data_IF_528595027802
#
_entry.id   IF_528595027802
#
_cell.length_a   1.000
_cell.length_b   1.000
_cell.length_c   1.000
_cell.angle_alpha   90.00
_cell.angle_beta   90.00
_cell.angle_gamma   90.00
#
_symmetry.space_group_name_H-M   'P 1'
#
loop_
_entity.id
_entity.type
_entity.pdbx_description
1 polymer ?
#
# COMPACT_ATOMS: atom_id res chain seq x y z
N UNK A 1 28.80 -5.08 0.81
CA UNK A 1 28.19 -5.75 -0.33
C UNK A 1 27.85 -7.31 0.71
N UNK A 2 26.60 -6.53 1.14
CA UNK A 2 25.91 -7.75 2.12
C UNK A 2 24.91 -8.51 1.22
N UNK A 3 25.15 -9.53 1.03
CA UNK A 3 24.61 -10.46 -0.23
C UNK A 3 23.11 -10.46 0.30
N UNK A 4 22.30 -10.41 -0.36
CA UNK A 4 20.46 -10.56 -0.16
C UNK A 4 20.16 -12.02 0.57
N UNK A 5 19.98 -12.32 1.25
CA UNK A 5 19.55 -13.42 1.77
C UNK A 5 18.35 -13.48 1.46
N UNK A 6 17.94 -14.85 0.03
CA UNK A 6 17.33 -15.02 -0.12
C UNK A 6 16.27 -15.63 0.47
N UNK A 7 15.36 -15.24 1.39
CA UNK A 7 14.00 -16.31 1.80
C UNK A 7 13.46 -16.90 1.25
N UNK A 8 13.30 -18.03 2.08
CA UNK A 8 12.76 -18.99 0.97
C UNK A 8 11.21 -18.99 1.35
N UNK A 9 10.79 -19.39 -0.37
CA UNK A 9 9.15 -19.24 -0.61
C UNK A 9 8.36 -19.64 0.65
N UNK A 10 8.59 -21.15 1.40
CA UNK A 10 8.38 -21.60 2.54
C UNK A 10 8.00 -20.47 3.41
N UNK A 11 8.07 -19.42 3.83
CA UNK A 11 8.13 -18.60 4.70
C UNK A 11 7.05 -17.70 4.30
N UNK A 12 5.71 -18.15 4.32
CA UNK A 12 4.88 -17.44 3.79
C UNK A 12 4.02 -16.28 4.80
N UNK A 13 4.50 -16.43 5.90
CA UNK A 13 4.12 -15.50 7.00
C UNK A 13 5.46 -14.17 7.08
N UNK A 14 6.08 -14.72 6.67
CA UNK A 14 7.66 -13.18 6.44
C UNK A 14 6.88 -12.78 5.24
N UNK A 15 6.46 -13.37 3.93
CA UNK A 15 6.15 -13.02 2.45
C UNK A 15 5.13 -11.42 2.70
N UNK A 16 3.87 -12.23 3.59
CA UNK A 16 2.70 -12.27 3.41
C UNK A 16 3.17 -10.67 4.39
N UNK A 17 3.84 -10.41 5.37
CA UNK A 17 3.92 -9.35 6.46
C UNK A 17 5.04 -8.24 5.48
N UNK A 18 5.68 -8.50 5.01
CA UNK A 18 6.70 -7.81 3.74
C UNK A 18 6.01 -6.98 2.85
N UNK A 19 4.87 -7.91 2.18
CA UNK A 19 4.12 -7.15 0.75
C UNK A 19 3.25 -6.34 1.13
N UNK A 20 2.94 -5.89 2.80
CA UNK A 20 2.52 -4.81 3.02
C UNK A 20 3.06 -3.32 2.83
N UNK A 21 4.45 -3.64 2.95
CA UNK A 21 5.01 -2.50 2.31
C UNK A 21 5.43 -2.58 1.14
N UNK A 22 4.36 -2.72 0.01
CA UNK A 22 4.97 -2.66 -1.11
C UNK A 22 5.27 -0.89 -1.77
N UNK A 23 5.27 -0.56 -1.06
CA UNK A 23 5.14 1.37 -1.86
C UNK A 23 6.83 1.64 -0.95
N UNK A 24 7.13 1.13 0.09
CA UNK A 24 8.60 1.54 0.40
C UNK A 24 9.35 0.62 -0.53
N UNK A 25 9.07 -0.18 -1.07
CA UNK A 25 10.20 -1.00 -2.15
C UNK A 25 10.17 0.12 -3.71
N UNK A 26 11.66 -0.26 -4.29
CA UNK A 26 11.93 0.79 -5.40
C UNK A 26 11.25 -0.58 -6.36
N UNK A 27 9.87 -0.74 -7.13
CA UNK A 27 9.82 -0.64 -8.59
C UNK A 27 10.69 -0.77 -9.58
N UNK A 28 10.49 -2.00 -10.19
CA UNK A 28 11.22 -1.81 -11.67
C UNK A 28 11.48 -0.51 -12.40
N UNK A 29 10.25 0.06 -12.79
CA UNK A 29 10.34 1.81 -13.40
C UNK A 29 10.71 2.67 -12.02
N UNK A 30 11.10 2.37 -10.84
CA UNK A 30 11.20 2.95 -10.34
C UNK A 30 13.45 3.35 -10.50
N UNK A 31 13.88 2.28 -9.90
CA UNK A 31 15.26 2.12 -10.63
C UNK A 31 15.81 2.39 -12.00
N UNK A 32 14.91 2.39 -12.63
CA UNK A 32 15.11 2.88 -14.30
C UNK A 32 14.57 4.25 -14.33
N UNK A 33 14.73 4.99 -13.25
CA UNK A 33 14.47 6.28 -13.14
C UNK A 33 12.76 6.74 -13.99
N UNK A 34 11.79 5.76 -14.06
CA UNK A 34 10.32 6.18 -15.04
C UNK A 34 10.77 6.54 -16.61
N UNK A 35 11.99 5.98 -17.17
CA UNK A 35 12.37 6.29 -18.35
C UNK A 35 11.33 5.48 -19.14
N UNK A 36 10.99 6.55 -20.03
CA UNK A 36 9.97 7.01 -21.17
C UNK A 36 8.38 6.29 -20.83
N UNK A 37 8.05 6.76 -19.20
CA UNK A 37 7.11 6.91 -18.38
C UNK A 37 6.41 8.03 -17.84
N UNK A 38 5.38 8.10 -18.23
CA UNK A 38 4.57 9.16 -17.35
C UNK A 38 3.74 9.05 -16.27
N UNK A 39 3.72 7.83 -15.45
CA UNK A 39 3.08 7.46 -14.55
C UNK A 39 4.29 6.47 -14.20
N UNK A 40 4.33 6.18 -12.61
CA UNK A 40 5.14 4.85 -11.91
C UNK A 40 3.98 4.22 -11.47
N UNK A 41 4.54 2.20 -11.59
CA UNK A 41 3.45 1.61 -11.40
C UNK A 41 3.15 1.51 -9.80
N UNK A 42 3.58 2.30 -9.17
CA UNK A 42 2.78 2.59 -7.43
C UNK A 42 1.81 3.58 -7.75
N UNK A 43 1.92 3.91 -8.74
CA UNK A 43 0.46 4.52 -8.89
C UNK A 43 -0.92 3.54 -9.46
N UNK A 44 -0.34 3.08 -10.10
CA UNK A 44 -1.77 1.94 -10.40
C UNK A 44 -1.54 0.59 -9.49
N UNK A 45 -0.92 0.99 -8.55
CA UNK A 45 -1.35 0.21 -6.98
C UNK A 45 -1.69 0.53 -6.15
N UNK A 46 -2.41 1.98 -6.30
CA UNK A 46 -3.57 2.77 -5.39
C UNK A 46 -4.73 2.76 -5.35
N UNK A 47 -5.52 2.13 -6.11
CA UNK A 47 -6.96 1.45 -6.54
C UNK A 47 -7.16 -0.01 -6.14
N UNK A 48 -6.11 -0.59 -5.97
CA UNK A 48 -6.75 -1.98 -5.62
C UNK A 48 -5.79 -2.50 -4.08
N UNK A 49 -4.38 -1.26 -3.60
CA UNK A 49 -4.35 -1.34 -2.20
C UNK A 49 -5.62 -1.09 -1.05
N UNK A 50 -5.99 -0.17 -2.18
CA UNK A 50 -7.16 0.73 -1.21
C UNK A 50 -8.28 0.03 -1.02
N UNK A 51 -8.54 -1.14 -2.07
CA UNK A 51 -9.91 -1.35 -2.02
C UNK A 51 -9.51 -2.97 -0.99
N UNK A 52 -8.37 -3.28 -0.64
CA UNK A 52 -8.00 -4.33 -0.17
C UNK A 52 -8.30 -3.42 1.13
N UNK A 53 -7.59 -2.72 1.46
CA UNK A 53 -8.03 -2.11 2.79
C UNK A 53 -9.21 -1.90 3.50
N UNK A 54 -9.96 -1.33 2.27
CA UNK A 54 -11.51 -0.82 2.70
C UNK A 54 -11.90 -2.51 2.76
N UNK A 55 -11.59 -3.54 2.35
CA UNK A 55 -12.75 -5.12 2.80
C UNK A 55 -12.21 -5.39 4.15
N UNK A 56 -10.63 -5.10 4.61
CA UNK A 56 -10.27 -5.66 5.72
C UNK A 56 -10.68 -4.84 7.01
N UNK A 57 -11.27 -3.19 6.47
CA UNK A 57 -11.57 -2.13 7.31
C UNK A 57 -13.13 -2.33 7.56
N UNK A 58 -13.71 -2.80 6.64
CA UNK A 58 -15.41 -3.15 6.86
C UNK A 58 -15.67 -4.32 7.86
N UNK A 59 -14.63 -5.10 7.53
CA UNK A 59 -14.60 -6.69 8.05
C UNK A 59 -14.39 -6.23 9.50
N UNK A 60 -13.17 -5.58 9.71
CA UNK A 60 -13.04 -4.65 11.13
C UNK A 60 -14.25 -4.19 11.51
N UNK A 61 -14.64 -3.22 11.11
CA UNK A 61 -16.21 -2.68 11.89
C UNK A 61 -17.53 -3.60 12.10
N UNK A 62 -17.81 -4.67 11.56
CA UNK A 62 -18.62 -5.21 11.45
C UNK A 62 -18.45 -7.16 12.26
N UNK A 63 -16.98 -6.89 12.76
CA UNK A 63 -16.32 -7.77 13.75
C UNK A 63 -16.21 -9.16 13.03
N UNK A 64 -16.26 -9.33 11.70
CA UNK A 64 -16.14 -10.74 10.87
C UNK A 64 -14.96 -11.13 10.86
N UNK A 65 -13.22 -10.19 11.06
CA UNK A 65 -12.64 -10.84 10.75
C UNK A 65 -11.97 -12.23 11.65
N UNK A 66 -11.47 -13.13 10.56
CA UNK A 66 -10.67 -14.32 11.08
C UNK A 66 -9.73 -14.00 11.79
N UNK A 67 -8.93 -14.64 12.77
CA UNK A 67 -7.41 -14.09 13.61
C UNK A 67 -6.50 -14.24 12.57
N UNK A 68 -6.42 -14.52 11.36
CA UNK A 68 -4.95 -14.46 10.59
C UNK A 68 -5.13 -12.92 9.91
N UNK A 69 -7.14 -12.24 9.60
CA UNK A 69 -7.11 -11.49 9.25
C UNK A 69 -6.73 -9.92 10.13
N UNK A 70 -7.30 -10.42 11.91
CA UNK A 70 -7.16 -9.64 12.70
C UNK A 70 -5.71 -9.36 12.79
N UNK A 71 -4.73 -10.31 12.45
CA UNK A 71 -3.12 -10.03 12.79
C UNK A 71 -2.93 -8.90 11.48
N UNK A 72 -2.95 -9.52 10.22
CA UNK A 72 -2.92 -8.25 9.54
C UNK A 72 -3.44 -6.91 9.33
N UNK A 73 -4.59 -6.77 9.51
CA UNK A 73 -5.39 -5.65 9.74
C UNK A 73 -4.38 -4.42 10.94
N UNK A 74 -4.56 -5.37 12.23
CA UNK A 74 -3.47 -4.75 13.13
C UNK A 74 -2.05 -4.16 12.61
N UNK A 75 -1.17 -5.08 11.63
CA UNK A 75 0.13 -4.79 11.72
C UNK A 75 -0.09 -3.36 10.49
N UNK A 76 -0.80 -3.66 9.80
CA UNK A 76 -1.40 -2.18 8.59
C UNK A 76 -1.80 -1.52 9.51
N UNK A 77 -2.85 -1.39 10.29
CA UNK A 77 -3.44 -0.14 10.99
C UNK A 77 -2.06 0.74 12.01
N UNK A 78 -1.57 0.31 12.32
CA UNK A 78 -0.63 -0.03 13.86
C UNK A 78 0.76 1.47 12.88
N UNK A 79 0.60 0.99 11.14
CA UNK A 79 1.69 2.02 10.64
C UNK A 79 0.66 2.40 8.86
N UNK A 80 -0.27 2.94 9.20
CA UNK A 80 -1.05 2.86 8.21
C UNK A 80 -0.25 4.22 6.85
N UNK A 81 0.55 5.37 7.78
CA UNK A 81 1.45 6.06 6.70
C UNK A 81 2.49 5.89 5.81
N UNK A 82 2.94 4.58 6.70
CA UNK A 82 4.35 3.47 5.93
C UNK A 82 3.58 2.37 4.70
N UNK A 83 2.67 1.95 5.17
CA UNK A 83 1.57 1.20 4.02
C UNK A 83 1.40 1.68 2.89
N UNK A 84 0.42 2.91 3.23
CA UNK A 84 0.00 3.81 2.27
C UNK A 84 0.27 5.26 2.39
N UNK A 85 1.33 5.60 1.99
CA UNK A 85 2.26 6.84 2.55
C UNK A 85 1.05 8.03 0.65
N UNK A 86 1.37 9.44 1.55
CA UNK A 86 0.67 9.96 1.09
C UNK A 86 1.21 10.68 0.02
N UNK A 87 2.56 10.61 -0.50
CA UNK A 87 3.30 10.92 -1.61
C UNK A 87 4.19 10.14 -1.97
N UNK A 88 5.26 10.29 -3.37
CA UNK A 88 6.24 9.34 -3.14
C UNK A 88 6.99 10.79 -4.23
N UNK A 89 8.41 9.83 -4.58
CA UNK A 89 9.41 11.32 -5.58
C UNK A 89 9.50 9.84 -6.67
N UNK A 90 9.00 11.19 -8.05
CA UNK A 90 9.29 10.48 -9.12
C UNK A 90 10.41 10.98 -9.77
N UNK A 91 11.85 10.24 -9.85
CA UNK A 91 12.84 11.28 -10.91
C UNK A 91 12.26 10.79 -12.68
N UNK A 92 12.17 11.77 -13.10
CA UNK A 92 12.18 12.24 -14.46
C UNK A 92 13.10 11.96 -15.56
N UNK A 93 12.64 11.51 -16.84
CA UNK A 93 13.97 11.16 -17.85
C UNK A 93 15.14 12.14 -17.54
N UNK A 94 14.95 13.26 -17.55
CA UNK A 94 16.01 14.48 -17.08
C UNK A 94 16.82 14.45 -15.92
N UNK A 95 16.16 13.30 -14.76
CA UNK A 95 16.92 13.32 -13.58
C UNK A 95 16.32 14.41 -12.63
N UNK A 96 15.18 14.92 -12.91
CA UNK A 96 14.93 16.38 -12.20
C UNK A 96 13.61 15.17 -11.01
N UNK A 97 13.26 15.17 -9.86
CA UNK A 97 12.86 15.04 -8.74
C UNK A 97 11.72 15.54 -8.78
N UNK A 98 10.48 14.97 -8.53
CA UNK A 98 8.81 15.36 -8.55
C UNK A 98 8.24 14.78 -7.59
N UNK A 99 8.12 15.49 -6.46
CA UNK A 99 6.71 15.07 -5.26
C UNK A 99 6.05 14.79 -5.85
N UNK A 100 5.27 13.62 -5.87
CA UNK A 100 3.44 13.49 -6.33
C UNK A 100 3.10 12.61 -5.49
N UNK A 101 1.26 12.70 -5.75
CA UNK A 101 0.58 12.17 -4.59
C UNK A 101 0.68 10.84 -5.14
N UNK A 102 0.47 9.94 -4.03
CA UNK A 102 -0.14 8.75 -3.99
C UNK A 102 -1.09 8.27 -3.71
N UNK A 103 -1.71 7.81 -2.11
CA UNK A 103 -2.60 8.26 -1.10
C UNK A 103 -2.99 9.17 -1.25
N UNK A 104 -2.52 10.38 -0.80
CA UNK A 104 -2.91 11.51 -0.27
C UNK A 104 -3.75 11.68 0.46
N UNK A 105 -4.59 12.20 0.98
CA UNK A 105 -6.34 11.92 1.68
C UNK A 105 -7.35 11.06 2.14
N UNK A 106 -6.55 10.11 1.10
CA UNK A 106 -7.77 9.23 0.87
C UNK A 106 -7.83 8.30 1.72
N UNK A 107 -6.70 7.19 3.10
CA UNK A 107 -6.94 6.73 3.83
C UNK A 107 -7.85 7.19 4.90
N UNK A 108 -7.51 8.47 5.17
CA UNK A 108 -8.64 9.36 6.46
C UNK A 108 -9.98 9.68 6.22
N UNK A 109 -10.02 9.10 4.59
CA UNK A 109 -11.56 9.72 4.41
C UNK A 109 -12.13 8.27 4.50
N UNK A 110 -11.68 6.99 3.91
CA UNK A 110 -12.24 5.60 3.68
C UNK A 110 -13.07 5.71 5.09
N UNK A 111 -12.81 5.92 6.54
CA UNK A 111 -13.65 5.63 7.49
C UNK A 111 -14.86 6.37 7.32
N UNK A 112 -15.12 7.75 6.85
CA UNK A 112 -15.91 8.43 6.48
C UNK A 112 -17.07 7.79 5.95
N UNK A 113 -16.13 7.49 4.88
CA UNK A 113 -16.90 6.68 2.99
C UNK A 113 -17.92 5.62 3.51
N UNK A 114 -17.09 4.89 3.99
CA UNK A 114 -17.87 3.54 4.39
C UNK A 114 -19.55 3.63 5.44
N UNK A 115 -18.94 4.66 6.40
CA UNK A 115 -20.14 4.88 7.46
C UNK A 115 -21.09 5.32 6.75
N UNK A 116 -21.31 6.17 5.46
CA UNK A 116 -22.11 6.83 4.45
C UNK A 116 -23.03 5.66 3.67
N UNK A 117 -22.14 4.84 3.19
CA UNK A 117 -22.53 3.46 2.73
C UNK A 117 -23.76 2.53 3.07
N UNK A 118 -22.91 2.68 4.77
CA UNK A 118 -24.08 1.81 5.79
C UNK A 118 -25.36 2.27 5.94
N UNK A 119 -25.50 3.59 5.64
CA UNK A 119 -27.28 4.51 6.03
C UNK A 119 -27.77 4.84 4.98
N UNK A 120 -27.62 4.15 3.44
CA UNK A 120 -28.91 3.88 2.59
C UNK A 120 -29.57 2.68 2.49
N UNK A 121 -30.77 2.89 2.88
CA UNK A 121 -31.63 1.49 2.70
C UNK A 121 -32.21 0.74 1.50
#
# INVERSE_FOLDING_TARGET
AEGDVLTPLNDIANWLQQSQYVFQGDLTCCRRKHTNMEKCDKELLVVPMLGLWAELYQKHLDHTLSENQQGVYNSIAERLDEVFPRTFEFVNKKGGIETRTLFGDLTDRLPTAMAAESSEP
#
